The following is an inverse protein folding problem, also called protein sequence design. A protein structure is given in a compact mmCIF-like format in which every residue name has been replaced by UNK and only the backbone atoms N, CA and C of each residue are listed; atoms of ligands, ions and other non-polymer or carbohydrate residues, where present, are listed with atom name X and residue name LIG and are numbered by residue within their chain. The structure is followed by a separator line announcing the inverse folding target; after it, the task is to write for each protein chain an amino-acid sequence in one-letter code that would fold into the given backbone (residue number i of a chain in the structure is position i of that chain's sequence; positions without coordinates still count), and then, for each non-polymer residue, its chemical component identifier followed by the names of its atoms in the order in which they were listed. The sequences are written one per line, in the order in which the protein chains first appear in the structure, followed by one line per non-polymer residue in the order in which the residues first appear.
data_IF_552353670633
#
_entry.id   IF_552353670633
#
_cell.length_a   1.000
_cell.length_b   1.000
_cell.length_c   1.000
_cell.angle_alpha   90.00
_cell.angle_beta   90.00
_cell.angle_gamma   90.00
#
_symmetry.space_group_name_H-M   'P 1'
#
loop_
_entity.id
_entity.type
_entity.pdbx_description
1 polymer ?
#
# COMPACT_ATOMS: atom_id res chain seq x y z
N UNK A 1 -11.67 19.85 -21.17
CA UNK A 1 -11.05 18.56 -20.68
C UNK A 1 -10.78 18.97 -19.34
N UNK A 2 -11.28 17.48 -18.54
CA UNK A 2 -11.09 17.23 -17.47
C UNK A 2 -9.95 17.14 -16.41
N UNK A 3 -9.58 17.28 -15.59
CA UNK A 3 -8.18 16.59 -15.13
C UNK A 3 -7.92 15.07 -15.04
N UNK A 4 -7.17 14.62 -14.95
CA UNK A 4 -6.27 13.51 -15.10
C UNK A 4 -5.83 12.72 -13.42
N UNK A 5 -6.30 11.65 -13.14
CA UNK A 5 -5.69 11.54 -11.93
C UNK A 5 -5.13 10.44 -12.38
N UNK A 6 -3.36 10.18 -11.58
CA UNK A 6 -2.82 8.85 -12.27
C UNK A 6 -2.57 8.43 -10.58
N UNK A 7 -2.01 7.16 -10.72
CA UNK A 7 -1.38 6.18 -9.70
C UNK A 7 -0.30 5.53 -10.07
N UNK A 8 0.20 5.22 -8.37
CA UNK A 8 1.84 5.41 -8.79
C UNK A 8 2.08 4.33 -7.81
N UNK A 9 1.99 3.10 -8.41
CA UNK A 9 2.56 1.95 -7.54
C UNK A 9 4.46 2.18 -7.12
N UNK A 10 4.40 2.28 -5.20
CA UNK A 10 5.95 2.16 -5.43
C UNK A 10 6.50 0.23 -5.42
N UNK A 11 7.52 0.49 -5.69
CA UNK A 11 8.74 -1.12 -6.16
C UNK A 11 9.12 -1.45 -4.88
N UNK A 12 9.78 -0.28 -3.85
CA UNK A 12 10.59 -0.64 -2.48
C UNK A 12 10.42 0.54 -1.86
N UNK A 13 11.22 0.47 -0.81
CA UNK A 13 11.35 1.41 0.42
C UNK A 13 12.70 1.16 1.12
N UNK A 14 12.82 2.26 1.82
CA UNK A 14 14.35 3.05 2.47
C UNK A 14 14.12 3.28 3.75
N UNK A 15 14.58 3.17 4.66
CA UNK A 15 14.75 4.00 5.80
C UNK A 15 16.42 4.89 5.86
N UNK A 16 15.07 6.06 5.93
CA UNK A 16 16.19 7.26 5.32
C UNK A 16 17.25 8.02 6.74
N UNK A 17 17.37 7.30 7.83
CA UNK A 17 17.75 7.20 9.03
C UNK A 17 19.31 6.72 8.61
N UNK A 18 19.16 5.52 8.25
CA UNK A 18 20.21 4.26 7.58
C UNK A 18 21.02 5.02 6.56
N UNK A 19 20.11 5.95 5.69
CA UNK A 19 20.80 6.29 4.37
C UNK A 19 21.40 7.68 4.59
N UNK A 20 21.05 8.17 5.86
CA UNK A 20 21.51 9.51 6.49
C UNK A 20 22.66 9.37 6.80
N UNK A 21 23.03 7.98 7.87
CA UNK A 21 24.08 7.77 8.79
C UNK A 21 25.44 7.33 7.61
N UNK A 22 24.88 6.47 6.79
CA UNK A 22 25.72 5.73 5.61
C UNK A 22 26.54 7.07 5.04
N UNK A 23 25.62 8.00 4.63
CA UNK A 23 25.86 9.31 3.79
C UNK A 23 27.03 10.09 4.62
N UNK A 24 26.36 10.29 5.82
CA UNK A 24 27.70 11.00 6.71
C UNK A 24 29.21 10.23 6.73
N UNK A 25 28.81 9.11 6.69
CA UNK A 25 30.13 8.45 7.17
C UNK A 25 30.82 8.20 5.97
N UNK A 26 30.08 7.70 3.83
CA UNK A 26 31.26 7.84 3.20
C UNK A 26 30.29 8.49 2.04
N UNK A 27 29.42 9.14 2.15
CA UNK A 27 29.09 10.42 1.14
C UNK A 27 28.21 9.68 -0.13
N UNK A 28 27.72 10.37 -1.14
CA UNK A 28 26.35 9.67 -1.90
C UNK A 28 27.03 8.48 -2.86
N UNK A 29 27.96 8.27 -2.98
CA UNK A 29 28.41 7.07 -3.74
C UNK A 29 28.08 5.66 -2.92
N UNK A 30 28.60 6.19 -1.78
CA UNK A 30 28.31 4.54 -0.55
C UNK A 30 26.75 4.40 -0.84
N UNK A 31 25.90 5.52 -0.47
CA UNK A 31 24.45 5.61 -0.67
C UNK A 31 24.22 4.61 -1.90
N UNK A 32 24.66 5.24 -2.95
CA UNK A 32 24.44 5.13 -4.41
C UNK A 32 24.85 3.22 -4.62
N UNK A 33 25.78 3.14 -4.46
CA UNK A 33 26.47 1.27 -3.79
C UNK A 33 24.95 0.84 -3.34
N UNK A 34 24.87 0.97 -2.07
CA UNK A 34 23.87 0.31 -1.20
C UNK A 34 22.57 0.11 -1.74
N UNK A 35 21.81 0.91 -2.40
CA UNK A 35 20.61 1.48 -3.22
C UNK A 35 20.64 0.44 -4.39
N UNK A 36 21.62 -0.03 -5.45
CA UNK A 36 21.74 -0.64 -5.99
C UNK A 36 21.74 -2.39 -6.03
N UNK A 37 22.89 -2.32 -4.88
CA UNK A 37 22.99 -4.09 -4.32
C UNK A 37 21.57 -4.18 -3.91
N UNK A 38 20.89 -3.49 -2.92
CA UNK A 38 19.84 -3.65 -2.66
C UNK A 38 18.58 -4.06 -3.90
N UNK A 39 18.72 -3.01 -4.68
CA UNK A 39 17.71 -3.15 -6.24
C UNK A 39 18.25 -4.76 -6.85
N UNK A 40 19.38 -4.83 -6.94
CA UNK A 40 20.11 -6.35 -7.36
C UNK A 40 18.82 -7.87 -6.86
N UNK A 41 19.43 -7.57 -5.54
CA UNK A 41 19.06 -8.81 -4.59
C UNK A 41 17.31 -8.61 -4.65
N UNK A 42 16.48 -7.50 -4.81
CA UNK A 42 14.93 -7.36 -4.78
C UNK A 42 14.53 -8.06 -6.07
N UNK A 43 15.69 -8.11 -6.87
CA UNK A 43 15.55 -8.19 -8.79
C UNK A 43 15.43 -9.52 -8.25
N UNK A 44 16.73 -10.48 -7.97
CA UNK A 44 16.86 -11.91 -7.71
C UNK A 44 15.62 -12.55 -7.41
N UNK A 45 15.23 -11.91 -5.68
CA UNK A 45 14.07 -12.75 -5.22
C UNK A 45 13.06 -12.40 -6.11
N UNK A 46 12.58 -11.43 -6.98
CA UNK A 46 11.66 -11.81 -8.35
C UNK A 46 11.37 -12.84 -8.94
N UNK A 47 12.86 -13.19 -9.61
CA UNK A 47 13.37 -13.60 -10.50
C UNK A 47 13.26 -15.19 -9.99
N UNK A 48 13.34 -15.83 -8.76
CA UNK A 48 13.27 -17.13 -8.08
C UNK A 48 12.22 -17.08 -7.60
N UNK A 49 10.98 -16.06 -6.98
CA UNK A 49 9.73 -15.97 -7.21
C UNK A 49 8.85 -16.32 -8.86
N UNK A 50 9.27 -16.08 -9.53
CA UNK A 50 8.84 -16.58 -11.18
C UNK A 50 9.28 -18.33 -11.44
N UNK A 51 10.44 -18.20 -11.01
CA UNK A 51 10.78 -20.02 -11.24
C UNK A 51 9.86 -20.93 -10.41
N UNK A 52 9.65 -20.52 -9.21
CA UNK A 52 8.26 -21.57 -8.61
C UNK A 52 7.09 -21.35 -9.20
N UNK A 53 6.47 -20.79 -9.75
CA UNK A 53 5.07 -20.57 -10.36
C UNK A 53 4.75 -21.78 -11.40
N UNK A 54 5.95 -22.16 -12.11
CA UNK A 54 5.84 -22.90 -13.44
C UNK A 54 5.84 -24.22 -13.33
N UNK A 55 5.53 -24.77 -11.87
CA UNK A 55 5.65 -26.00 -11.45
C UNK A 55 4.00 -26.24 -10.73
N UNK A 56 2.15 -26.26 -11.06
CA UNK A 56 1.16 -25.79 -10.30
C UNK A 56 0.22 -25.66 -11.13
N UNK A 57 -0.58 -26.61 -12.14
CA UNK A 57 -1.77 -26.66 -11.99
C UNK A 57 -2.89 -26.62 -10.84
N UNK A 58 -3.04 -25.66 -9.85
CA UNK A 58 -3.64 -25.67 -8.91
C UNK A 58 -3.88 -24.10 -8.14
N UNK A 59 -5.14 -23.76 -8.60
CA UNK A 59 -5.84 -22.80 -7.78
C UNK A 59 -4.93 -22.12 -6.83
N UNK A 60 -3.99 -21.08 -7.35
CA UNK A 60 -3.51 -20.25 -5.88
C UNK A 60 -3.91 -18.57 -6.75
N UNK A 61 -5.17 -18.24 -6.56
CA UNK A 61 -5.15 -16.70 -7.09
C UNK A 61 -4.73 -16.22 -6.12
N UNK A 62 -3.11 -15.48 -5.71
CA UNK A 62 -2.15 -14.53 -5.64
C UNK A 62 -1.78 -13.59 -6.04
N UNK A 63 -2.68 -12.67 -6.22
CA UNK A 63 -1.97 -11.16 -7.07
C UNK A 63 -2.99 -10.11 -6.95
N UNK A 64 -3.59 -9.78 -6.05
CA UNK A 64 -4.79 -8.25 -5.31
C UNK A 64 -5.90 -9.18 -4.91
N UNK A 65 -6.03 -8.29 -3.63
CA UNK A 65 -7.21 -8.63 -2.40
C UNK A 65 -7.64 -10.09 -2.51
N UNK A 66 -6.61 -10.75 -1.87
CA UNK A 66 -6.69 -12.04 -1.01
C UNK A 66 -7.85 -11.97 0.26
N UNK A 67 -8.94 -11.09 -0.02
CA UNK A 67 -10.60 -11.26 0.56
C UNK A 67 -10.51 -12.04 1.78
N UNK A 68 -10.09 -11.10 2.71
CA UNK A 68 -10.57 -11.20 4.15
C UNK A 68 -11.90 -10.83 4.39
N UNK A 69 -13.18 -11.76 3.83
CA UNK A 69 -14.51 -10.95 4.32
C UNK A 69 -14.79 -11.07 5.53
N UNK A 70 -15.48 -10.06 6.17
CA UNK A 70 -16.57 -10.14 7.34
C UNK A 70 -17.46 -10.77 7.44
N UNK A 71 -18.03 -11.68 8.30
CA UNK A 71 -18.80 -12.53 8.29
C UNK A 71 -20.16 -11.82 9.30
N UNK A 72 -21.05 -11.43 8.99
CA UNK A 72 -21.97 -10.86 9.94
C UNK A 72 -22.71 -12.40 10.52
N UNK A 73 -23.43 -12.15 11.98
CA UNK A 73 -24.57 -13.73 12.33
C UNK A 73 -25.67 -13.35 11.60
N UNK A 74 -25.88 -12.22 10.93
CA UNK A 74 -27.63 -12.02 10.03
C UNK A 74 -27.00 -12.74 8.60
N UNK A 75 -25.90 -13.58 8.11
CA UNK A 75 -25.79 -14.27 6.80
C UNK A 75 -25.57 -13.28 5.89
N UNK A 76 -24.79 -12.13 6.17
CA UNK A 76 -24.30 -11.03 5.40
C UNK A 76 -22.87 -10.97 5.41
N UNK A 77 -22.37 -10.50 4.32
CA UNK A 77 -20.89 -10.52 3.91
C UNK A 77 -20.31 -8.97 3.94
N UNK A 78 -19.47 -8.57 4.42
CA UNK A 78 -18.94 -7.16 4.73
C UNK A 78 -17.74 -6.90 4.13
N UNK A 79 -17.06 -5.66 3.95
CA UNK A 79 -15.69 -5.74 2.90
C UNK A 79 -14.73 -5.84 3.80
N UNK A 80 -13.82 -6.52 3.33
CA UNK A 80 -12.67 -6.73 4.67
C UNK A 80 -11.73 -5.60 5.43
N UNK A 81 -12.61 -3.99 5.24
CA UNK A 81 -12.00 -3.45 5.78
C UNK A 81 -13.27 -2.16 6.26
N UNK A 82 -14.58 -2.81 6.74
CA UNK A 82 -15.48 -2.46 7.31
C UNK A 82 -15.23 -1.94 8.18
N UNK A 83 -14.48 -2.83 8.88
CA UNK A 83 -14.07 -2.80 10.61
C UNK A 83 -12.91 -1.40 10.92
N UNK A 84 -12.49 -0.97 10.14
CA UNK A 84 -11.25 -0.04 10.02
C UNK A 84 -11.77 1.21 10.69
N UNK A 85 -11.45 1.34 11.97
CA UNK A 85 -11.77 2.66 12.81
C UNK A 85 -11.04 3.89 11.55
N UNK A 86 -11.46 5.33 11.29
CA UNK A 86 -10.75 5.79 10.26
C UNK A 86 -8.94 6.62 11.33
N UNK A 87 -8.33 6.39 10.09
CA UNK A 87 -6.99 7.29 11.15
C UNK A 87 -7.31 8.60 11.85
N UNK A 88 -7.23 8.26 13.10
CA UNK A 88 -7.75 9.39 14.61
C UNK A 88 -8.54 9.09 15.32
N UNK A 89 -7.47 8.95 16.39
CA UNK A 89 -7.58 8.47 17.73
C UNK A 89 -8.86 9.54 18.31
N UNK A 90 -10.20 8.74 18.65
CA UNK A 90 -10.97 9.12 19.42
C UNK A 90 -11.68 10.62 19.89
N UNK A 91 -11.50 11.19 19.18
CA UNK A 91 -11.90 12.80 19.49
C UNK A 91 -13.03 13.03 18.74
N UNK A 92 -13.62 14.10 19.11
CA UNK A 92 -14.91 14.63 18.16
C UNK A 92 -14.45 15.21 17.24
N UNK A 93 -14.39 15.34 16.17
CA UNK A 93 -14.21 16.46 14.92
C UNK A 93 -14.19 17.53 15.46
N UNK A 94 -13.12 18.20 15.85
CA UNK A 94 -12.67 19.37 16.62
C UNK A 94 -12.78 20.47 15.66
N UNK A 95 -13.96 20.79 15.19
CA UNK A 95 -14.16 22.39 14.50
C UNK A 95 -13.68 21.94 13.12
N UNK A 96 -14.05 21.75 11.94
CA UNK A 96 -14.44 22.22 10.55
C UNK A 96 -15.20 21.24 9.75
N UNK A 97 -16.54 21.67 9.53
CA UNK A 97 -17.35 21.08 8.60
C UNK A 97 -16.88 20.56 6.76
N UNK A 98 -16.27 19.48 6.67
CA UNK A 98 -15.41 19.49 5.51
C UNK A 98 -16.33 18.60 4.64
N UNK A 99 -18.07 18.60 4.52
CA UNK A 99 -18.63 18.25 3.79
C UNK A 99 -19.85 19.38 3.49
N UNK A 100 -19.00 19.15 1.62
CA UNK A 100 -20.82 20.13 0.87
C UNK A 100 -21.34 19.86 1.28
N UNK A 101 -22.51 19.93 1.88
CA UNK A 101 -24.04 19.94 1.77
C UNK A 101 -24.25 20.70 0.58
N UNK A 102 -25.17 19.78 -0.38
CA UNK A 102 -25.53 19.92 -1.56
C UNK A 102 -27.25 20.54 -0.94
N UNK A 103 -27.67 21.73 -1.17
CA UNK A 103 -28.72 21.88 -1.11
C UNK A 103 -29.82 21.07 -2.17
N UNK A 104 -30.79 20.19 -1.83
CA UNK A 104 -31.76 19.81 -3.04
C UNK A 104 -32.41 18.59 -2.90
N UNK A 105 -33.51 17.85 -1.86
CA UNK A 105 -34.45 17.01 -2.85
C UNK A 105 -35.60 18.08 -2.11
N UNK A 106 -36.40 18.11 -3.13
CA UNK A 106 -38.46 19.26 -2.89
C UNK A 106 -38.50 17.41 -3.33
N UNK A 107 -39.24 16.94 -2.72
CA UNK A 107 -40.35 16.41 -2.77
C UNK A 107 -40.21 15.16 -3.42
#
# INVERSE_FOLDING_TARGET
RGARSFSVVGSAVWNLAELAELRAEGGLERVAARLSETLAEQSALREQGRGRQDGGDGDAAGGGDGGRTIRMPTGYEMHPWADLRPAGNGGPPTGRKLWHSSPGSAG
#
